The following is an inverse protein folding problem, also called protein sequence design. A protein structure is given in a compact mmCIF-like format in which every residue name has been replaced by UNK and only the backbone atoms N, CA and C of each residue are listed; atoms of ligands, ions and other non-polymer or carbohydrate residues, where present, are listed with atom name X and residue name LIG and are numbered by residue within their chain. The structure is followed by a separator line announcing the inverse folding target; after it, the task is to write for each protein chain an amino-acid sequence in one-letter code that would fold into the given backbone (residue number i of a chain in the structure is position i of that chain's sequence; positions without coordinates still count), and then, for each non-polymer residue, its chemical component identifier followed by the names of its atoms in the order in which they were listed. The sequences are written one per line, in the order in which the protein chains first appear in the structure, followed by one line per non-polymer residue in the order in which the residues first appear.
data_IF_105803113388
#
_entry.id   IF_105803113388
#
_cell.length_a   1.000
_cell.length_b   1.000
_cell.length_c   1.000
_cell.angle_alpha   90.00
_cell.angle_beta   90.00
_cell.angle_gamma   90.00
#
_symmetry.space_group_name_H-M   'P 1'
#
loop_
_entity.id
_entity.type
_entity.pdbx_description
1 polymer ?
#
# COMPACT_ATOMS: atom_id res chain seq x y z
N UNK A 1 -12.97 7.55 -10.19
CA UNK A 1 -13.21 8.90 -8.98
C UNK A 1 -11.38 8.94 -8.85
N UNK A 2 -10.88 10.74 -8.89
CA UNK A 2 -9.85 10.54 -9.09
C UNK A 2 -8.56 10.38 -7.47
N UNK A 3 -9.54 9.87 -6.41
CA UNK A 3 -9.11 10.00 -5.08
C UNK A 3 -8.31 8.59 -4.83
N UNK A 4 -8.36 7.69 -5.89
CA UNK A 4 -7.57 6.32 -5.52
C UNK A 4 -5.91 6.66 -6.67
N UNK A 5 -5.96 7.72 -7.13
CA UNK A 5 -5.04 7.81 -8.09
C UNK A 5 -4.23 9.39 -7.26
N UNK A 6 -4.71 10.14 -6.69
CA UNK A 6 -4.16 11.03 -5.77
C UNK A 6 -3.55 10.51 -4.64
N UNK A 7 -4.54 9.08 -3.88
CA UNK A 7 -3.63 8.65 -3.26
C UNK A 7 -1.83 8.20 -3.76
N UNK A 8 -2.53 7.34 -4.58
CA UNK A 8 -0.71 6.38 -5.22
C UNK A 8 0.13 7.76 -5.28
N UNK A 9 -0.45 9.01 -5.98
CA UNK A 9 0.81 9.85 -6.12
C UNK A 9 1.30 10.43 -4.92
N UNK A 10 0.81 10.81 -4.11
CA UNK A 10 1.20 11.30 -2.74
C UNK A 10 2.01 9.90 -2.27
N UNK A 11 1.87 8.80 -2.28
CA UNK A 11 2.85 7.55 -1.71
C UNK A 11 4.02 7.60 -2.59
N UNK A 12 4.04 8.00 -4.29
CA UNK A 12 5.03 7.96 -4.73
C UNK A 12 5.78 9.41 -4.52
N UNK A 13 5.47 10.26 -4.21
CA UNK A 13 5.82 11.76 -3.62
C UNK A 13 6.90 11.40 -2.53
N UNK A 14 6.12 10.28 -1.35
CA UNK A 14 6.50 10.20 0.04
C UNK A 14 7.68 9.19 -0.49
N UNK A 15 7.28 7.67 -0.82
CA UNK A 15 8.39 6.67 -0.81
C UNK A 15 9.55 6.79 -2.19
N UNK A 16 9.31 7.81 -3.17
CA UNK A 16 10.35 7.92 -3.70
C UNK A 16 10.76 9.46 -4.47
N UNK A 17 10.68 10.01 -3.03
CA UNK A 17 11.25 11.72 -3.22
C UNK A 17 12.98 11.68 -3.71
N UNK A 18 13.59 10.64 -3.52
CA UNK A 18 15.03 10.19 -3.89
C UNK A 18 15.14 9.18 -5.05
N UNK A 19 15.19 9.52 -6.41
CA UNK A 19 14.78 8.65 -7.76
C UNK A 19 15.49 7.14 -7.46
N UNK A 20 16.81 7.33 -7.01
CA UNK A 20 17.47 5.99 -7.15
C UNK A 20 17.58 5.48 -6.24
N UNK A 21 16.66 6.04 -5.51
CA UNK A 21 15.93 4.77 -3.76
C UNK A 21 14.57 4.90 -3.63
N UNK A 22 14.08 4.98 -4.84
CA UNK A 22 12.90 4.00 -4.51
C UNK A 22 12.53 3.03 -3.46
N UNK A 23 11.48 3.11 -2.86
CA UNK A 23 10.88 2.72 -2.06
C UNK A 23 9.92 1.65 -2.15
N UNK A 24 8.72 2.03 -3.11
CA UNK A 24 7.57 1.36 -3.45
C UNK A 24 6.79 1.72 -4.84
N UNK A 25 6.58 0.40 -5.35
CA UNK A 25 6.02 0.44 -6.70
C UNK A 25 4.74 -0.17 -6.75
N UNK A 26 3.19 0.64 -6.89
CA UNK A 26 2.14 -0.47 -7.09
C UNK A 26 2.70 -1.44 -8.42
N UNK A 27 1.36 -2.17 -8.31
CA UNK A 27 1.92 -3.82 -9.70
C UNK A 27 1.77 -3.40 -11.06
N UNK A 28 0.83 -2.22 -10.75
CA UNK A 28 0.03 -2.37 -12.18
C UNK A 28 1.49 -1.00 -12.81
N UNK A 29 2.17 -0.77 -12.46
CA UNK A 29 2.95 0.82 -13.18
C UNK A 29 4.53 0.49 -12.79
N UNK A 30 5.29 -1.12 -12.62
CA UNK A 30 6.27 -1.09 -12.72
C UNK A 30 7.41 -2.36 -13.47
N UNK A 31 8.63 -2.44 -13.91
CA UNK A 31 9.29 -2.95 -14.63
C UNK A 31 10.57 -4.06 -14.00
N UNK A 32 10.79 -5.13 -14.01
CA UNK A 32 11.93 -5.55 -13.57
C UNK A 32 12.58 -7.12 -13.96
N UNK A 33 13.28 -7.58 -13.74
CA UNK A 33 14.18 -8.48 -13.81
C UNK A 33 13.21 -10.20 -14.03
N UNK A 34 12.90 -10.37 -15.11
CA UNK A 34 12.63 -11.99 -14.79
C UNK A 34 12.79 -12.78 -14.06
N UNK A 35 14.53 -12.83 -14.31
CA UNK A 35 15.36 -14.01 -13.47
C UNK A 35 15.34 -13.63 -11.90
N UNK A 36 15.67 -12.08 -11.35
CA UNK A 36 15.71 -11.90 -9.80
C UNK A 36 14.08 -12.29 -9.37
N UNK A 37 13.28 -12.06 -10.07
CA UNK A 37 11.42 -12.43 -10.14
C UNK A 37 11.28 -13.77 -9.19
N UNK A 38 11.87 -14.84 -10.23
CA UNK A 38 11.69 -15.96 -10.32
C UNK A 38 12.96 -16.43 -8.97
N UNK A 39 13.99 -15.66 -8.99
CA UNK A 39 14.82 -16.30 -8.05
C UNK A 39 14.03 -15.84 -6.32
N UNK A 40 13.79 -14.83 -6.36
CA UNK A 40 12.75 -14.06 -5.43
C UNK A 40 11.31 -15.07 -4.90
N UNK A 41 11.25 -15.83 -5.77
CA UNK A 41 9.67 -16.52 -5.85
C UNK A 41 8.65 -15.77 -5.97
N UNK A 42 8.93 -14.92 -6.60
CA UNK A 42 7.18 -14.24 -7.57
C UNK A 42 6.75 -13.39 -6.20
N UNK A 43 5.78 -12.91 -7.01
CA UNK A 43 4.73 -12.20 -5.49
C UNK A 43 4.41 -13.53 -4.30
N UNK A 44 4.13 -13.00 -2.93
CA UNK A 44 3.60 -13.44 -1.88
C UNK A 44 2.22 -14.23 -2.05
N UNK A 45 1.91 -15.67 -2.37
CA UNK A 45 0.49 -16.00 -3.02
C UNK A 45 -0.39 -16.20 -1.54
N UNK A 46 0.45 -16.34 -0.69
CA UNK A 46 -0.35 -16.01 1.21
C UNK A 46 -1.16 -14.63 1.29
N UNK A 47 -0.88 -14.13 0.39
CA UNK A 47 -1.65 -12.74 0.31
C UNK A 47 -3.47 -12.99 -0.16
N UNK A 48 -4.19 -13.18 0.39
CA UNK A 48 -6.28 -13.55 0.25
C UNK A 48 -6.53 -12.73 -1.03
N UNK A 49 -6.02 -11.16 -0.93
CA UNK A 49 -6.42 -10.65 -2.11
C UNK A 49 -5.34 -9.96 -3.08
N UNK A 50 -5.11 -9.86 -4.01
CA UNK A 50 -4.31 -8.57 -4.56
C UNK A 50 -4.68 -7.17 -3.89
N UNK A 51 -3.79 -7.00 -3.01
CA UNK A 51 -3.78 -5.67 -2.31
C UNK A 51 -2.50 -6.12 -0.60
N UNK A 52 -1.51 -5.23 -1.42
CA UNK A 52 -0.27 -5.31 -0.28
C UNK A 52 0.72 -5.97 -1.00
N UNK A 53 0.91 -7.52 -1.77
CA UNK A 53 1.78 -7.89 -2.41
C UNK A 53 2.67 -7.36 -3.02
N UNK A 54 2.28 -6.03 -3.84
CA UNK A 54 3.25 -5.02 -4.24
C UNK A 54 4.15 -4.67 -3.48
N UNK A 55 3.95 -4.43 -2.17
CA UNK A 55 4.44 -3.66 -0.82
C UNK A 55 5.45 -4.46 -0.62
N UNK A 56 4.52 -5.51 0.01
CA UNK A 56 5.59 -6.90 0.40
C UNK A 56 6.86 -7.55 -1.19
N UNK A 57 6.41 -7.29 -2.13
CA UNK A 57 7.08 -7.75 -2.57
C UNK A 57 8.43 -6.42 -2.87
N UNK A 58 8.44 -5.39 -3.02
CA UNK A 58 9.51 -3.81 -3.38
C UNK A 58 9.74 -4.18 -1.84
N UNK A 59 9.36 -4.15 -0.25
CA UNK A 59 10.08 -4.67 1.12
C UNK A 59 11.46 -5.57 0.69
N UNK A 60 10.84 -6.89 0.32
CA UNK A 60 11.46 -7.99 -0.22
C UNK A 60 13.03 -7.86 -1.06
N UNK A 61 12.67 -7.03 -2.24
CA UNK A 61 13.48 -7.00 -3.38
C UNK A 61 14.64 -6.01 -2.69
N UNK A 62 14.30 -5.01 -1.47
CA UNK A 62 15.19 -4.00 -0.82
C UNK A 62 15.67 -4.85 0.30
N UNK A 63 15.24 -5.77 0.63
CA UNK A 63 15.80 -6.52 2.01
C UNK A 63 16.99 -7.44 1.28
N UNK A 64 16.79 -7.84 0.33
CA UNK A 64 17.65 -8.30 -0.49
C UNK A 64 18.66 -7.92 -1.51
N UNK A 65 19.25 -6.38 -1.20
CA UNK A 65 19.76 -5.58 -1.35
C UNK A 65 19.51 -4.67 -3.08
N UNK A 66 18.77 -5.51 -3.85
CA UNK A 66 18.26 -4.52 -4.88
C UNK A 66 17.79 -3.81 -4.97
N UNK A 67 18.41 -2.91 -5.96
CA UNK A 67 17.92 -1.22 -6.35
C UNK A 67 16.92 -1.29 -7.14
N UNK A 68 16.02 0.01 -6.64
CA UNK A 68 14.79 0.48 -7.45
C UNK A 68 14.72 1.78 -7.77
N UNK A 69 14.52 2.16 -8.95
CA UNK A 69 14.87 3.09 -9.91
C UNK A 69 13.24 3.76 -9.93
N UNK A 70 12.84 5.32 -9.51
CA UNK A 70 11.39 6.13 -9.85
C UNK A 70 11.72 6.16 -10.88
N UNK A 71 11.04 6.59 -12.12
CA UNK A 71 11.01 7.28 -13.62
C UNK A 71 9.78 8.01 -13.51
N UNK A 72 9.63 8.92 -13.11
CA UNK A 72 8.42 9.92 -13.06
C UNK A 72 7.64 10.13 -14.31
N UNK A 73 8.51 10.12 -15.49
CA UNK A 73 8.52 10.20 -16.88
C UNK A 73 7.58 9.15 -17.38
N UNK A 74 7.76 7.93 -16.85
CA UNK A 74 7.02 6.95 -17.28
C UNK A 74 5.52 6.44 -16.93
N UNK A 75 4.54 7.50 -17.23
CA UNK A 75 3.17 7.22 -16.85
C UNK A 75 2.17 6.18 -17.40
N UNK A 76 1.46 5.47 -16.89
CA UNK A 76 0.38 4.34 -17.18
C UNK A 76 -0.92 4.94 -16.47
N UNK A 77 -1.83 5.65 -17.45
CA UNK A 77 -2.96 5.97 -17.14
C UNK A 77 -3.96 5.01 -16.92
N UNK A 78 -4.81 5.03 -15.56
CA UNK A 78 -5.58 3.82 -15.31
C UNK A 78 -6.71 4.70 -14.95
N UNK A 79 -7.78 4.29 -15.86
CA UNK A 79 -9.14 4.70 -15.37
C UNK A 79 -10.19 3.61 -14.62
N UNK A 80 -9.89 3.86 -13.44
CA UNK A 80 -11.34 3.21 -12.48
C UNK A 80 -12.51 4.34 -12.38
N UNK A 81 -13.56 3.72 -12.65
CA UNK A 81 -15.01 4.37 -12.00
C UNK A 81 -15.43 3.73 -11.09
N UNK A 82 -14.68 4.30 -9.96
CA UNK A 82 -15.10 3.71 -9.10
C UNK A 82 -16.47 4.59 -7.95
N UNK A 83 -17.71 3.75 -7.74
CA UNK A 83 -18.52 4.37 -6.40
C UNK A 83 -18.20 4.49 -5.28
N UNK A 84 -18.78 5.21 -4.28
CA UNK A 84 -18.42 4.73 -3.11
C UNK A 84 -18.05 3.95 -2.24
N UNK A 85 -19.00 3.11 -2.89
CA UNK A 85 -18.69 1.75 -2.07
C UNK A 85 -17.88 0.67 -2.52
N UNK A 86 -17.28 0.75 -4.10
CA UNK A 86 -16.49 -0.04 -4.47
C UNK A 86 -15.34 0.80 -3.96
N UNK A 87 -15.08 2.08 -3.61
CA UNK A 87 -14.18 2.58 -3.35
C UNK A 87 -13.49 2.22 -1.97
N UNK A 88 -14.27 2.58 -0.73
CA UNK A 88 -14.61 1.93 0.37
C UNK A 88 -14.03 0.45 0.69
N UNK A 89 -14.74 -0.29 0.00
CA UNK A 89 -14.31 -2.06 -0.54
C UNK A 89 -12.40 -2.29 -0.72
N UNK A 90 -12.53 -1.58 -1.35
CA UNK A 90 -10.90 -1.65 -1.83
C UNK A 90 -10.09 -0.58 -1.24
N UNK A 91 -10.07 0.05 -0.53
CA UNK A 91 -9.61 0.55 0.50
C UNK A 91 -8.94 -0.40 1.77
N UNK A 92 -10.95 -0.65 2.44
CA UNK A 92 -10.60 -2.14 3.08
C UNK A 92 -9.86 -3.32 2.71
N UNK A 93 -10.10 -3.43 1.74
CA UNK A 93 -8.95 -4.71 1.44
C UNK A 93 -7.92 -4.38 1.27
N UNK A 94 -7.29 -3.37 1.01
CA UNK A 94 -5.82 -2.73 1.09
C UNK A 94 -5.35 -2.69 2.76
N UNK A 95 -6.44 -2.37 3.77
CA UNK A 95 -5.88 -2.52 5.17
C UNK A 95 -5.88 -3.82 5.22
N UNK A 96 -6.30 -4.83 5.07
CA UNK A 96 -6.29 -6.28 5.31
C UNK A 96 -4.74 -6.69 4.36
N UNK A 97 -4.82 -6.32 3.32
CA UNK A 97 -3.55 -6.37 2.65
C UNK A 97 -2.53 -5.62 3.69
N UNK A 98 -2.25 -4.62 4.30
CA UNK A 98 -1.51 -4.01 5.39
C UNK A 98 -1.06 -4.50 6.11
N UNK A 99 -2.29 -5.47 6.53
CA UNK A 99 -1.81 -6.55 7.89
C UNK A 99 -0.84 -7.88 7.87
N UNK A 100 -1.28 -8.29 6.54
CA UNK A 100 -0.43 -9.64 5.61
C UNK A 100 0.91 -8.85 5.64
N UNK A 101 1.24 -7.84 4.99
CA UNK A 101 2.64 -6.90 4.95
C UNK A 101 3.16 -6.93 6.23
N UNK A 102 2.85 -6.77 7.23
CA UNK A 102 3.24 -6.42 8.63
C UNK A 102 3.85 -7.84 9.17
N UNK A 103 2.92 -8.76 8.90
CA UNK A 103 3.13 -10.16 9.58
C UNK A 103 4.26 -10.75 8.71
N UNK A 104 3.88 -10.60 7.25
CA UNK A 104 4.95 -11.55 6.49
C UNK A 104 6.83 -10.89 6.50
N UNK A 105 6.51 -9.35 7.23
CA UNK A 105 8.14 -8.81 7.48
C UNK A 105 8.74 -8.69 8.82
N UNK A 106 7.95 -9.15 9.58
CA UNK A 106 7.90 -9.51 11.40
C UNK A 106 8.50 -11.21 10.90
N UNK A 107 7.70 -11.75 9.99
CA UNK A 107 8.73 -13.10 9.92
C UNK A 107 10.09 -12.87 9.51
N UNK A 108 10.57 -12.00 8.76
CA UNK A 108 12.17 -11.72 8.28
C UNK A 108 12.67 -11.06 9.26
N UNK A 109 12.35 -10.70 10.92
CA UNK A 109 12.96 -10.28 11.57
C UNK A 109 13.29 -8.52 11.48
N UNK A 110 12.93 -8.21 10.39
CA UNK A 110 12.79 -6.66 10.22
C UNK A 110 12.01 -5.57 11.16
N UNK A 111 12.29 -4.89 11.68
CA UNK A 111 11.95 -3.46 12.77
C UNK A 111 10.35 -2.99 12.06
N UNK A 112 9.54 -3.27 13.71
CA UNK A 112 7.98 -2.68 12.84
C UNK A 112 8.17 -1.20 12.28
N UNK A 113 7.04 -1.65 11.34
CA UNK A 113 6.96 -0.14 10.58
C UNK A 113 6.39 1.01 11.70
N UNK A 114 7.32 1.93 11.51
CA UNK A 114 6.77 3.46 12.39
C UNK A 114 5.88 3.49 11.90
N UNK A 115 4.81 4.23 12.79
CA UNK A 115 3.47 5.31 12.47
C UNK A 115 3.74 6.99 12.27
N UNK A 116 4.11 7.37 11.48
CA UNK A 116 4.29 8.67 10.88
C UNK A 116 3.13 9.49 10.85
N UNK A 117 2.65 10.26 12.18
CA UNK A 117 1.94 11.50 12.14
C UNK A 117 2.07 12.26 11.39
N UNK A 118 3.36 12.93 10.83
CA UNK A 118 3.41 13.78 9.63
C UNK A 118 2.80 13.20 8.44
N UNK A 119 3.39 11.63 8.54
CA UNK A 119 2.94 10.84 6.94
C UNK A 119 1.20 11.21 6.85
N UNK A 120 0.31 11.07 7.79
CA UNK A 120 -0.96 11.22 7.44
C UNK A 120 -1.68 12.47 7.66
N UNK A 121 -1.32 13.03 8.17
CA UNK A 121 -1.69 14.44 8.32
C UNK A 121 -1.53 15.00 6.68
N UNK A 122 0.15 15.05 5.71
CA UNK A 122 0.47 15.25 4.58
C UNK A 122 -0.42 14.17 3.79
N UNK A 123 -0.91 13.14 4.00
CA UNK A 123 -2.02 12.90 3.24
C UNK A 123 -3.12 13.08 3.07
N UNK A 124 -3.55 13.51 3.84
CA UNK A 124 -4.87 14.11 3.95
C UNK A 124 -5.04 15.72 3.61
N UNK A 125 -3.87 16.37 3.83
CA UNK A 125 -3.92 17.62 3.10
C UNK A 125 -2.71 18.35 1.87
N UNK A 126 -2.40 16.72 1.28
CA UNK A 126 -1.78 17.02 0.15
C UNK A 126 -2.70 17.69 -1.12
N UNK A 127 -3.80 17.13 -1.61
CA UNK A 127 -4.68 18.09 -2.27
C UNK A 127 -4.91 19.48 -2.40
N UNK A 128 -4.95 20.01 -0.89
CA UNK A 128 -4.97 20.93 -0.88
C UNK A 128 -3.58 21.88 -1.27
N UNK A 129 -2.46 21.54 -1.21
CA UNK A 129 -1.47 22.40 -2.02
C UNK A 129 -1.90 22.86 -3.49
N UNK A 130 -2.84 21.88 -4.66
CA UNK A 130 -2.86 21.90 -6.06
C UNK A 130 -3.92 23.15 -5.69
N UNK A 131 -4.86 23.44 -5.25
CA UNK A 131 -5.65 24.71 -4.86
C UNK A 131 -6.78 24.35 -5.74
N UNK A 132 -7.36 23.38 -6.16
CA UNK A 132 -8.48 22.96 -7.13
C UNK A 132 -9.46 23.25 -6.16
N UNK A 133 -10.78 23.32 -7.06
CA UNK A 133 -11.90 23.35 -6.05
C UNK A 133 -12.44 21.87 -5.79
N UNK A 134 -11.76 21.10 -5.87
CA UNK A 134 -12.26 19.62 -6.12
C UNK A 134 -11.20 19.48 -4.34
N UNK A 135 -10.40 20.12 -4.25
CA UNK A 135 -8.94 19.35 -3.19
C UNK A 135 -9.77 19.45 -1.90
N UNK A 136 -10.87 20.16 -1.70
CA UNK A 136 -11.53 19.61 0.01
C UNK A 136 -11.95 18.13 -0.37
N UNK A 137 -13.21 18.48 -1.21
CA UNK A 137 -13.62 16.85 -1.59
C UNK A 137 -12.48 15.66 -1.53
N UNK A 138 -11.34 15.37 -2.01
CA UNK A 138 -10.35 14.54 -2.24
C UNK A 138 -9.91 14.67 -1.07
N UNK A 139 -9.61 15.56 -0.22
CA UNK A 139 -9.08 15.22 1.13
C UNK A 139 -9.79 14.55 1.88
N UNK A 140 -11.31 14.75 1.82
CA UNK A 140 -12.27 13.77 2.63
C UNK A 140 -12.30 12.57 2.17
N UNK A 141 -12.25 12.04 0.64
CA UNK A 141 -12.47 11.03 0.41
C UNK A 141 -10.60 9.84 0.84
N UNK A 142 -9.74 10.46 0.86
CA UNK A 142 -8.27 10.40 1.58
C UNK A 142 -8.23 10.44 3.39
N UNK A 143 -9.27 10.82 3.89
CA UNK A 143 -10.15 10.56 5.05
C UNK A 143 -10.92 9.36 4.75
N UNK A 144 -11.63 9.00 4.00
CA UNK A 144 -12.54 8.26 4.32
C UNK A 144 -11.72 6.83 3.37
N UNK A 145 -10.83 6.66 2.72
CA UNK A 145 -9.92 5.74 2.84
C UNK A 145 -9.33 5.33 3.37
N UNK A 146 -8.62 6.13 4.72
CA UNK A 146 -7.99 6.06 5.56
C UNK A 146 -8.61 5.27 6.75
N UNK A 147 -9.80 6.12 7.03
CA UNK A 147 -10.88 4.89 8.02
C UNK A 147 -11.11 3.72 7.69
N UNK A 148 -11.67 3.76 6.06
CA UNK A 148 -11.68 2.03 5.41
C UNK A 148 -10.31 1.06 5.56
N UNK A 149 -9.20 1.66 5.78
CA UNK A 149 -8.14 0.91 5.24
C UNK A 149 -7.66 0.15 6.88
N UNK A 150 -7.71 1.05 7.94
CA UNK A 150 -7.51 0.81 9.07
C UNK A 150 -8.26 -0.46 9.58
N UNK A 151 -9.50 0.54 9.40
CA UNK A 151 -11.03 -0.76 9.94
C UNK A 151 -10.53 -2.26 8.66
N UNK A 152 -10.20 -2.20 7.53
CA UNK A 152 -9.64 -3.57 6.95
C UNK A 152 -8.26 -4.14 7.82
N UNK A 153 -7.69 -3.26 8.23
CA UNK A 153 -6.36 -4.16 9.33
C UNK A 153 -6.73 -4.37 10.32
N UNK A 154 -7.76 -3.76 10.91
CA UNK A 154 -8.14 -4.54 12.97
C UNK A 154 -9.41 -5.74 12.39
N UNK A 155 -9.87 -5.26 11.27
CA UNK A 155 -10.97 -6.92 11.01
C UNK A 155 -9.68 -8.12 10.65
N UNK A 156 -8.71 -8.11 9.89
CA UNK A 156 -8.10 -8.80 9.57
C UNK A 156 -7.32 -9.50 10.71
N UNK A 157 -6.39 -8.61 11.25
CA UNK A 157 -6.02 -8.48 12.68
C UNK A 157 -7.24 -9.70 14.17
N UNK A 158 -8.31 -9.09 13.72
CA UNK A 158 -9.34 -9.58 14.58
C UNK A 158 -9.52 -11.45 14.37
N UNK A 159 -9.77 -11.58 13.30
CA UNK A 159 -9.70 -12.77 12.53
C UNK A 159 -8.60 -13.73 12.87
N UNK A 160 -7.21 -13.14 12.96
CA UNK A 160 -6.14 -14.00 13.37
C UNK A 160 -5.91 -14.66 14.36
N UNK A 161 -6.46 -13.25 14.80
CA UNK A 161 -6.61 -13.32 16.89
C UNK A 161 -6.91 -14.63 17.37
N UNK A 162 -8.68 -14.43 16.64
CA UNK A 162 -9.38 -15.50 16.78
C UNK A 162 -9.07 -16.68 16.67
N UNK A 163 -8.40 -17.18 14.96
CA UNK A 163 -7.73 -18.90 14.67
C UNK A 163 -6.63 -19.12 15.73
N UNK A 164 -5.68 -18.19 16.57
CA UNK A 164 -4.92 -18.84 17.60
C UNK A 164 -5.06 -18.67 18.47
N UNK A 165 -6.42 -18.25 19.26
CA UNK A 165 -7.05 -18.94 20.31
C UNK A 165 -7.75 -20.32 20.25
N UNK A 166 -8.01 -20.43 18.72
CA UNK A 166 -9.13 -21.50 19.02
C UNK A 166 -7.94 -22.75 18.96
N UNK A 167 -6.75 -22.73 18.38
CA UNK A 167 -5.65 -23.77 18.53
C UNK A 167 -4.73 -24.29 19.45
N UNK A 168 -4.93 -23.59 20.96
CA UNK A 168 -4.50 -23.87 21.95
C UNK A 168 -5.06 -24.49 22.87
N UNK A 169 -6.31 -24.45 22.39
CA UNK A 169 -7.57 -25.07 23.48
C UNK A 169 -7.89 -26.27 23.44
N UNK A 170 -6.76 -27.19 22.85
CA UNK A 170 -6.73 -29.09 22.67
C UNK A 170 -6.05 -29.25 23.09
#
# INVERSE_FOLDING_TARGET
MYASQVLIDYLYAYYNSTTQQAQFFASNNFALSAELFRTLGGFNTSFPLAAGEDREFCDRWLYHGYQMVYAPEVQIYHAHKLSLRSFWRQHFNYGRGAFCFHQARSQRNVEQIKVELSFYFNLLTYPLSERSPQSALLSFLLLLSQIANISGFFWKYSQNHNSMTSQTTV
#
